data_IF_756596269137
#
_entry.id   IF_756596269137
#
_cell.length_a   1.000
_cell.length_b   1.000
_cell.length_c   1.000
_cell.angle_alpha   90.00
_cell.angle_beta   90.00
_cell.angle_gamma   90.00
#
_symmetry.space_group_name_H-M   'P 1'
#
loop_
_entity.id
_entity.type
_entity.pdbx_description
1 polymer ?
#
# COMPACT_ATOMS: atom_id res chain seq x y z
N UNK A 1 0.43 -17.75 28.23
CA UNK A 1 1.15 -16.71 28.13
C UNK A 1 2.83 -17.15 27.08
N UNK A 2 3.46 -18.10 27.31
CA UNK A 2 4.34 -18.16 26.86
C UNK A 2 4.04 -18.38 24.88
N UNK A 3 3.28 -18.31 24.23
CA UNK A 3 2.97 -18.41 23.20
C UNK A 3 3.03 -16.87 22.49
N UNK A 4 2.09 -16.15 23.43
CA UNK A 4 2.16 -14.55 23.22
C UNK A 4 3.26 -14.02 23.17
N UNK A 5 4.15 -14.44 24.08
CA UNK A 5 5.82 -13.95 24.15
C UNK A 5 6.37 -14.40 23.10
N UNK A 6 5.99 -15.66 22.61
CA UNK A 6 6.92 -16.34 21.12
C UNK A 6 6.60 -15.40 19.70
N UNK A 7 5.42 -15.11 20.01
CA UNK A 7 4.93 -14.30 18.89
C UNK A 7 5.17 -13.05 18.84
N UNK A 8 5.31 -12.22 19.78
CA UNK A 8 6.30 -10.92 20.09
C UNK A 8 7.62 -11.24 19.83
N UNK A 9 8.30 -11.83 20.02
CA UNK A 9 9.48 -11.70 19.80
C UNK A 9 9.55 -12.28 18.47
N UNK A 10 9.03 -12.76 17.63
CA UNK A 10 8.97 -13.81 15.99
C UNK A 10 8.30 -12.19 15.13
N UNK A 11 7.17 -11.30 15.62
CA UNK A 11 7.40 -9.89 15.26
C UNK A 11 8.27 -8.91 15.11
N UNK A 12 9.37 -9.19 16.33
CA UNK A 12 10.39 -7.67 15.84
C UNK A 12 11.43 -8.30 15.15
N UNK A 13 11.08 -9.23 14.05
CA UNK A 13 12.06 -9.64 12.87
C UNK A 13 11.84 -9.79 11.38
N UNK A 14 10.57 -8.94 11.44
CA UNK A 14 9.74 -9.12 10.44
C UNK A 14 9.73 -7.58 9.89
N UNK A 15 9.93 -7.99 8.67
CA UNK A 15 9.80 -6.19 7.49
C UNK A 15 8.61 -5.84 8.13
N UNK A 16 8.09 -4.67 8.35
CA UNK A 16 6.96 -3.89 8.92
C UNK A 16 6.57 -3.04 7.29
N UNK A 17 5.36 -3.58 6.52
CA UNK A 17 4.55 -2.59 5.29
C UNK A 17 3.58 -2.20 6.00
N UNK A 18 3.17 -0.78 5.66
CA UNK A 18 1.82 0.03 6.14
C UNK A 18 1.29 0.36 4.53
N UNK A 19 0.02 0.05 4.40
CA UNK A 19 -0.98 0.71 3.31
C UNK A 19 -1.34 2.21 3.48
N UNK A 20 -0.66 2.72 2.96
CA UNK A 20 -1.16 4.69 3.33
C UNK A 20 -2.26 4.77 2.29
N UNK A 21 -2.77 5.91 2.66
CA UNK A 21 -3.77 6.61 1.26
C UNK A 21 -4.79 7.29 1.88
N UNK A 22 -5.65 7.55 0.97
CA UNK A 22 -7.17 8.48 0.96
C UNK A 22 -7.96 7.45 1.17
N UNK A 23 -8.75 8.45 1.97
CA UNK A 23 -10.41 7.20 1.96
C UNK A 23 -10.69 6.63 0.68
N UNK A 24 -11.58 5.62 0.68
CA UNK A 24 -11.84 4.55 -0.40
C UNK A 24 -11.13 3.96 -1.46
N UNK A 25 -9.87 4.01 -0.75
CA UNK A 25 -8.62 4.11 -2.54
C UNK A 25 -8.86 2.63 -2.64
N UNK A 26 -9.46 1.91 -1.89
CA UNK A 26 -9.23 0.20 -2.05
C UNK A 26 -8.34 -0.16 -1.32
N UNK A 27 -7.69 0.00 -0.09
CA UNK A 27 -6.65 -0.52 1.06
C UNK A 27 -6.90 -1.82 1.34
N UNK A 28 -8.48 -1.73 1.98
CA UNK A 28 -8.74 -3.18 2.57
C UNK A 28 -8.86 -4.04 1.51
N UNK A 29 -9.67 -3.82 0.06
CA UNK A 29 -9.08 -5.16 -1.11
C UNK A 29 -8.31 -5.72 -0.84
N UNK A 30 -7.01 -4.54 -1.59
CA UNK A 30 -5.97 -5.07 -1.49
C UNK A 30 -5.21 -5.66 -0.34
N UNK A 31 -5.41 -5.65 0.98
CA UNK A 31 -5.25 -5.84 2.01
C UNK A 31 -5.44 -7.79 1.65
N UNK A 32 -6.61 -7.39 1.60
CA UNK A 32 -7.39 -8.94 1.40
C UNK A 32 -6.72 -9.81 0.15
N UNK A 33 -6.56 -9.16 -0.79
CA UNK A 33 -5.57 -9.79 -2.13
C UNK A 33 -4.59 -10.21 -1.45
N UNK A 34 -3.71 -9.22 -0.93
CA UNK A 34 -2.40 -9.63 -0.37
C UNK A 34 -1.96 -10.52 0.31
N UNK A 35 -3.21 -10.64 1.89
CA UNK A 35 -3.06 -11.64 2.94
C UNK A 35 -3.90 -12.80 2.45
N UNK A 36 -3.51 -13.50 1.44
CA UNK A 36 -4.41 -14.25 0.71
C UNK A 36 -4.17 -15.63 1.99
N UNK A 37 -5.89 -15.48 3.28
CA UNK A 37 -5.63 -16.87 3.88
C UNK A 37 -6.77 -16.35 4.81
N UNK A 38 -7.54 -16.99 5.28
CA UNK A 38 -8.13 -17.64 6.55
C UNK A 38 -8.24 -16.50 7.46
N UNK A 39 -8.16 -15.53 7.49
CA UNK A 39 -8.27 -14.24 7.64
C UNK A 39 -9.88 -14.56 8.35
N UNK A 40 -10.56 -14.51 9.55
CA UNK A 40 -11.75 -14.29 10.42
C UNK A 40 -12.38 -12.72 9.91
N UNK A 41 -12.70 -12.25 8.72
CA UNK A 41 -13.39 -10.96 8.48
C UNK A 41 -14.31 -11.08 10.24
N UNK A 42 -13.46 -10.97 11.18
CA UNK A 42 -14.77 -10.09 12.18
C UNK A 42 -15.41 -9.29 11.44
N UNK A 43 -16.68 -9.11 10.81
CA UNK A 43 -17.41 -8.66 10.59
C UNK A 43 -17.69 -7.18 11.67
N UNK A 44 -16.83 -6.68 11.89
CA UNK A 44 -16.86 -5.21 12.88
C UNK A 44 -17.18 -3.79 11.86
N UNK A 45 -18.41 -3.41 12.31
CA UNK A 45 -19.19 -2.34 11.18
C UNK A 45 -18.22 -1.00 11.04
N UNK A 46 -17.03 -1.32 11.94
CA UNK A 46 -15.96 -0.06 11.95
C UNK A 46 -14.34 -1.16 11.94
N UNK A 47 -14.41 -1.87 11.11
CA UNK A 47 -12.90 -2.36 11.42
C UNK A 47 -11.78 -1.14 10.90
N UNK A 48 -12.49 -0.09 10.15
CA UNK A 48 -11.28 0.93 9.81
C UNK A 48 -10.70 1.72 11.57
N UNK A 49 -11.32 1.67 11.99
CA UNK A 49 -10.98 2.41 13.38
C UNK A 49 -9.71 1.78 14.30
N UNK A 50 -9.18 0.77 13.93
CA UNK A 50 -7.95 -0.25 14.75
C UNK A 50 -7.37 -0.70 13.56
N UNK A 51 -5.90 -0.54 13.53
CA UNK A 51 -4.89 -0.80 12.51
C UNK A 51 -5.14 -2.11 12.58
N UNK A 52 -5.34 -2.97 11.30
CA UNK A 52 -4.98 -4.75 10.95
C UNK A 52 -3.82 -4.89 10.68
N UNK A 53 -3.60 -6.05 11.80
CA UNK A 53 -2.34 -5.87 11.26
C UNK A 53 -1.94 -7.91 11.05
N UNK A 54 -1.91 -8.16 9.39
CA UNK A 54 -1.60 -9.21 9.19
C UNK A 54 -0.01 -9.73 8.33
N UNK A 55 0.32 -10.80 9.07
CA UNK A 55 1.30 -11.74 8.40
C UNK A 55 0.99 -12.39 7.28
N UNK A 56 1.92 -11.46 6.07
CA UNK A 56 1.62 -11.80 5.30
C UNK A 56 3.19 -13.02 4.24
N UNK A 57 2.82 -13.65 3.55
CA UNK A 57 3.94 -14.91 2.99
C UNK A 57 3.63 -14.42 1.41
N UNK A 58 4.84 -13.97 0.89
CA UNK A 58 4.91 -13.76 -0.82
C UNK A 58 6.70 -14.75 -0.76
N UNK A 59 6.02 -16.13 -1.53
CA UNK A 59 7.04 -16.98 -1.98
C UNK A 59 7.38 -17.65 -0.72
N UNK A 60 9.20 -17.29 0.17
CA UNK A 60 9.57 -17.76 1.10
C UNK A 60 9.34 -16.51 1.88
N UNK A 61 9.35 -15.57 2.13
CA UNK A 61 10.02 -14.26 2.54
C UNK A 61 8.20 -13.65 3.38
N UNK A 62 8.02 -14.06 4.83
CA UNK A 62 7.24 -13.25 5.79
C UNK A 62 7.51 -11.72 6.01
N UNK A 63 6.27 -11.34 5.65
CA UNK A 63 6.49 -9.48 6.34
C UNK A 63 5.20 -9.55 7.12
N UNK A 64 5.26 -8.34 7.55
CA UNK A 64 3.86 -7.64 8.46
C UNK A 64 3.19 -6.83 7.47
N UNK A 65 1.96 -6.65 7.51
CA UNK A 65 1.23 -5.85 6.71
C UNK A 65 0.10 -5.16 7.16
N UNK A 66 0.40 -3.80 7.30
CA UNK A 66 -0.41 -2.70 8.07
C UNK A 66 -1.59 -2.11 7.02
N UNK A 67 -3.09 -2.41 7.69
CA UNK A 67 -3.76 -1.61 7.42
C UNK A 67 -4.14 -0.40 7.63
N UNK A 68 -3.77 1.16 7.30
CA UNK A 68 -4.01 1.92 8.23
C UNK A 68 -5.12 2.62 7.67
N UNK A 69 -6.20 3.71 8.65
CA UNK A 69 -7.19 4.66 8.64
C UNK A 69 -7.06 6.09 7.60
N UNK A 70 -7.91 5.42 6.72
CA UNK A 70 -7.49 6.46 5.37
C UNK A 70 -7.09 7.91 5.68
N UNK A 71 -6.05 8.44 4.92
CA UNK A 71 -6.39 10.05 5.45
C UNK A 71 -7.42 11.18 4.71
N UNK A 72 -7.62 12.03 5.03
CA UNK A 72 -8.74 12.54 4.80
C UNK A 72 -8.09 14.21 5.05
N UNK A 73 -8.62 15.24 4.66
CA UNK A 73 -7.80 16.75 4.89
C UNK A 73 -8.71 17.17 6.13
N UNK A 74 -9.47 16.99 6.95
CA UNK A 74 -9.84 17.17 8.28
C UNK A 74 -10.13 16.03 8.69
N UNK A 75 -9.64 15.85 9.96
CA UNK A 75 -9.85 14.48 11.09
C UNK A 75 -10.86 15.08 11.80
N UNK A 76 -11.85 14.29 11.69
CA UNK A 76 -12.78 14.32 13.29
C UNK A 76 -12.30 14.44 14.46
N UNK A 77 -12.22 15.38 15.06
CA UNK A 77 -11.73 15.67 16.55
C UNK A 77 -12.04 13.94 17.31
N UNK A 78 -13.06 13.52 17.08
CA UNK A 78 -13.36 12.19 17.61
C UNK A 78 -12.81 10.83 17.42
N UNK A 79 -12.03 10.65 16.22
CA UNK A 79 -11.19 10.01 15.98
C UNK A 79 -9.50 10.04 15.81
N UNK A 80 -9.46 10.72 17.19
CA UNK A 80 -7.92 11.61 16.67
C UNK A 80 -7.17 10.13 17.84
N UNK A 81 -7.88 9.65 18.97
CA UNK A 81 -7.24 8.65 19.32
C UNK A 81 -6.80 7.15 18.48
N UNK A 82 -7.99 6.62 17.70
CA UNK A 82 -7.90 6.10 16.46
C UNK A 82 -6.81 6.18 15.95
N UNK A 83 -6.55 7.03 15.20
CA UNK A 83 -5.58 7.95 14.38
C UNK A 83 -3.92 7.88 14.93
N UNK A 84 -3.97 7.89 16.54
CA UNK A 84 -2.57 7.71 16.78
C UNK A 84 -1.66 6.68 16.80
N UNK A 85 -2.87 4.96 16.80
CA UNK A 85 -2.53 3.62 16.90
C UNK A 85 -2.23 3.60 14.99
N UNK A 86 -3.00 4.39 13.98
CA UNK A 86 -2.01 4.73 12.62
C UNK A 86 -0.99 5.12 12.20
N UNK A 87 -1.17 5.94 13.04
CA UNK A 87 0.66 7.09 13.24
C UNK A 87 1.50 6.24 13.81
N UNK A 88 1.45 5.84 14.76
CA UNK A 88 2.92 4.37 15.20
C UNK A 88 2.47 3.40 14.03
N UNK A 89 1.96 2.92 13.82
CA UNK A 89 1.95 1.65 12.52
C UNK A 89 2.74 2.46 10.86
N UNK A 90 2.59 3.64 11.22
CA UNK A 90 3.39 4.30 9.78
C UNK A 90 4.30 5.01 10.42
N UNK A 91 4.55 5.30 11.04
CA UNK A 91 5.98 5.81 11.70
C UNK A 91 7.29 4.10 12.45
N UNK A 92 6.30 2.93 12.77
CA UNK A 92 7.43 1.95 12.58
C UNK A 92 7.18 1.23 11.32
N UNK A 93 6.81 1.33 10.20
CA UNK A 93 6.83 1.11 8.82
C UNK A 93 8.20 0.81 8.61
N UNK A 94 8.53 -0.31 8.30
CA UNK A 94 10.20 -0.15 7.05
C UNK A 94 9.86 0.26 5.75
N UNK A 95 8.38 -0.11 4.84
CA UNK A 95 8.02 0.16 3.68
C UNK A 95 6.49 1.04 3.65
N UNK A 96 6.39 1.56 2.65
CA UNK A 96 5.45 2.63 2.65
C UNK A 96 4.35 1.93 1.63
N UNK A 97 2.91 1.58 1.12
CA UNK A 97 2.29 0.92 0.15
C UNK A 97 1.31 2.22 0.23
N UNK A 98 1.68 3.29 -0.67
CA UNK A 98 1.27 4.68 -0.86
C UNK A 98 -0.44 4.49 -1.99
N UNK A 99 -1.35 3.59 -1.68
CA UNK A 99 -2.45 3.28 -2.89
C UNK A 99 -3.36 4.79 -2.81
N UNK A 100 -3.69 4.74 -4.16
CA UNK A 100 -4.31 5.91 -4.97
C UNK A 100 -5.33 5.84 -5.89
N UNK A 101 -6.55 6.07 -5.67
CA UNK A 101 -7.60 6.29 -6.60
C UNK A 101 -7.29 6.93 -7.69
N UNK A 102 -7.59 6.17 -8.81
CA UNK A 102 -6.45 6.92 -10.04
C UNK A 102 -8.16 7.36 -10.86
N UNK A 103 -9.17 6.76 -10.89
CA UNK A 103 -10.58 7.14 -11.05
C UNK A 103 -11.34 8.37 -10.78
N UNK A 104 -10.82 8.98 -9.33
CA UNK A 104 -10.48 10.29 -8.73
C UNK A 104 -10.27 11.24 -9.26
N UNK A 105 -11.38 12.57 -9.84
CA UNK A 105 -10.97 13.37 -10.91
C UNK A 105 -9.42 14.49 -9.31
N UNK A 106 -9.37 14.32 -8.18
CA UNK A 106 -8.95 14.87 -7.77
C UNK A 106 -7.36 14.44 -7.11
N UNK A 107 -7.57 12.84 -7.86
CA UNK A 107 -6.08 12.14 -7.30
C UNK A 107 -4.78 12.29 -6.84
N UNK A 108 -4.28 13.50 -7.80
CA UNK A 108 -2.92 14.11 -7.99
C UNK A 108 -3.27 15.53 -6.26
N UNK A 109 -4.23 15.73 -6.08
CA UNK A 109 -4.55 16.91 -4.77
C UNK A 109 -4.33 15.66 -3.27
N UNK A 110 -5.10 14.71 -3.40
CA UNK A 110 -5.26 13.79 -2.79
C UNK A 110 -3.62 13.33 -2.56
N UNK A 111 -2.52 12.64 -3.44
CA UNK A 111 -1.38 12.62 -3.25
C UNK A 111 -0.70 13.37 -2.04
N UNK A 112 -0.66 14.71 -2.73
CA UNK A 112 -0.07 15.32 -2.09
C UNK A 112 -0.18 15.82 -0.73
N UNK A 113 -2.14 15.57 -0.04
CA UNK A 113 -2.33 15.41 1.33
C UNK A 113 -1.62 14.32 2.17
N UNK A 114 -1.20 13.00 1.32
CA UNK A 114 -0.96 12.00 1.66
C UNK A 114 0.92 12.32 1.90
N UNK A 115 1.53 12.68 1.18
CA UNK A 115 2.91 13.23 1.08
C UNK A 115 2.91 14.29 2.48
N UNK A 116 2.34 15.53 2.05
CA UNK A 116 2.23 16.10 3.54
C UNK A 116 2.12 15.38 4.53
N UNK A 117 1.10 14.97 4.62
CA UNK A 117 0.73 14.05 6.15
C UNK A 117 1.88 13.36 6.68
N UNK A 118 2.55 12.14 5.42
CA UNK A 118 3.99 11.57 6.15
C UNK A 118 4.89 12.51 6.49
N UNK A 119 5.60 13.90 5.70
CA UNK A 119 6.45 14.62 6.35
C UNK A 119 5.89 15.52 7.98
N UNK A 120 5.22 15.77 7.95
CA UNK A 120 4.85 16.20 9.38
C UNK A 120 4.87 15.18 10.37
N UNK A 121 4.91 13.70 9.88
CA UNK A 121 5.07 12.65 10.97
C UNK A 121 6.72 11.94 10.73
N UNK A 122 6.80 13.18 9.94
CA UNK A 122 8.78 12.54 9.95
C UNK A 122 9.05 11.44 9.32
N UNK A 123 8.04 10.99 8.65
CA UNK A 123 8.41 9.57 7.45
C UNK A 123 8.77 10.11 6.16
N UNK A 124 9.00 11.09 5.54
CA UNK A 124 9.18 11.34 4.29
C UNK A 124 10.36 10.80 3.57
N UNK A 125 11.04 10.19 4.37
CA UNK A 125 12.28 9.16 4.20
C UNK A 125 12.30 7.99 4.15
N UNK A 126 11.27 7.16 3.99
CA UNK A 126 10.80 5.90 4.24
C UNK A 126 10.85 5.49 3.16
N UNK A 127 11.38 4.24 2.41
CA UNK A 127 11.24 3.79 1.28
C UNK A 127 9.24 3.58 1.31
N UNK A 128 9.05 3.64 -0.13
CA UNK A 128 7.33 4.34 -0.51
C UNK A 128 7.36 3.72 -2.07
N UNK A 129 6.20 2.86 -2.28
CA UNK A 129 6.01 2.18 -3.17
C UNK A 129 4.53 2.97 -3.97
N UNK A 130 3.96 3.30 -4.59
CA UNK A 130 3.07 4.53 -5.09
C UNK A 130 2.25 3.67 -5.93
N UNK A 131 0.82 2.59 -5.43
CA UNK A 131 0.27 1.53 -6.06
C UNK A 131 -0.95 2.42 -6.69
N UNK A 132 -1.38 2.68 -7.69
CA UNK A 132 -2.43 3.55 -8.36
C UNK A 132 -3.27 2.61 -8.73
N UNK A 133 -4.43 2.70 -8.29
CA UNK A 133 -5.66 1.57 -7.86
C UNK A 133 -6.80 2.40 -8.49
N UNK A 134 -7.57 1.23 -9.50
CA UNK A 134 -8.66 1.29 -10.14
C UNK A 134 -8.44 1.61 -11.35
N UNK A 135 -8.02 0.90 -12.09
CA UNK A 135 -7.43 1.34 -13.81
C UNK A 135 -8.43 1.26 -14.46
N UNK A 136 -9.49 0.10 -14.12
CA UNK A 136 -10.72 -0.83 -14.59
C UNK A 136 -11.57 0.44 -14.53
N UNK A 137 -11.62 1.72 -13.53
CA UNK A 137 -12.59 2.76 -13.48
C UNK A 137 -12.15 4.03 -14.09
N UNK A 138 -10.91 4.24 -14.41
CA UNK A 138 -10.47 5.38 -15.49
C UNK A 138 -10.93 5.53 -16.11
N UNK A 139 -11.17 6.81 -16.23
CA UNK A 139 -11.89 7.73 -17.69
C UNK A 139 -11.16 8.63 -17.99
N UNK A 140 -11.40 9.17 -19.54
CA UNK A 140 -10.64 10.24 -19.99
C UNK A 140 -11.67 10.72 -21.46
N UNK A 141 -11.36 11.83 -21.53
CA UNK A 141 -12.16 12.33 -23.02
C UNK A 141 -10.85 12.54 -23.68
N UNK A 142 -11.32 11.75 -25.44
CA UNK A 142 -10.63 11.99 -26.30
C UNK A 142 -10.46 13.60 -26.45
N UNK A 143 -9.15 13.75 -26.82
CA UNK A 143 -9.14 15.21 -28.08
C UNK A 143 -9.62 15.09 -29.37
N UNK A 144 -10.79 15.66 -29.86
CA UNK A 144 -10.78 15.33 -30.87
C UNK A 144 -9.42 16.43 -32.10
N UNK A 145 -9.04 15.64 -33.44
CA UNK A 145 -8.02 15.94 -34.09
C UNK A 145 -7.53 17.58 -34.37
N UNK A 146 -9.07 17.98 -34.84
CA UNK A 146 -9.18 19.55 -35.21
C UNK A 146 -9.49 20.51 -33.81
N UNK A 147 -9.23 19.75 -32.67
CA UNK A 147 -9.13 20.82 -31.35
C UNK A 147 -7.94 21.18 -31.16
N UNK A 148 -7.27 22.32 -31.62
CA UNK A 148 -6.10 23.04 -31.09
C UNK A 148 -6.04 23.33 -29.73
N UNK A 149 -6.98 23.33 -28.90
CA UNK A 149 -6.74 24.02 -27.19
C UNK A 149 -5.97 22.98 -26.76
N UNK A 150 -5.05 23.51 -25.34
CA UNK A 150 -4.31 22.62 -25.22
C UNK A 150 -4.79 21.30 -24.44
N UNK A 151 -4.27 20.54 -23.88
CA UNK A 151 -4.99 19.39 -23.07
C UNK A 151 -4.92 19.83 -21.97
N UNK A 152 -6.01 18.87 -21.35
CA UNK A 152 -6.16 19.22 -20.13
C UNK A 152 -6.36 17.86 -19.02
N UNK A 153 -6.55 17.77 -18.09
CA UNK A 153 -6.12 16.74 -17.00
C UNK A 153 -7.21 15.48 -17.84
N UNK A 154 -7.77 15.81 -18.16
CA UNK A 154 -9.80 15.31 -18.71
C UNK A 154 -9.21 14.56 -19.82
N UNK A 155 -8.41 14.95 -20.72
CA UNK A 155 -7.74 14.56 -22.03
C UNK A 155 -6.44 13.39 -21.93
N UNK A 156 -6.13 12.54 -20.59
CA UNK A 156 -4.91 12.36 -20.98
C UNK A 156 -5.88 10.81 -20.35
N UNK A 157 -4.91 10.23 -21.34
CA UNK A 157 -5.26 8.27 -21.81
C UNK A 157 -4.76 7.38 -20.79
N UNK A 158 -4.99 6.71 -20.26
CA UNK A 158 -4.51 5.54 -18.79
C UNK A 158 -2.94 5.22 -19.31
N UNK A 159 -2.72 5.20 -20.89
CA UNK A 159 -1.35 4.69 -21.29
C UNK A 159 -0.38 6.27 -20.97
N UNK A 160 -1.05 7.59 -21.41
CA UNK A 160 0.23 8.36 -21.16
C UNK A 160 0.61 8.33 -19.83
N UNK A 161 -0.94 8.47 -18.76
CA UNK A 161 -0.90 8.37 -17.39
C UNK A 161 0.14 7.76 -17.21
N UNK A 162 0.25 6.66 -17.37
CA UNK A 162 1.19 5.50 -16.78
C UNK A 162 2.82 5.68 -17.50
N UNK A 163 2.90 6.03 -18.79
CA UNK A 163 4.07 6.60 -18.95
C UNK A 163 4.91 7.86 -18.39
N UNK A 164 3.55 8.64 -17.77
CA UNK A 164 4.13 10.23 -17.20
C UNK A 164 4.58 9.49 -15.75
N UNK A 165 4.21 8.82 -14.77
CA UNK A 165 4.41 8.57 -13.71
C UNK A 165 5.67 7.69 -13.78
N UNK A 166 5.63 6.64 -14.43
CA UNK A 166 7.03 5.88 -14.66
C UNK A 166 8.07 6.62 -14.64
N UNK A 167 8.07 7.36 -15.91
CA UNK A 167 9.10 8.71 -16.02
C UNK A 167 9.57 8.93 -14.72
N UNK A 168 9.07 9.26 -13.88
CA UNK A 168 9.33 10.33 -12.62
C UNK A 168 9.05 9.22 -11.55
N UNK A 169 8.78 8.15 -11.10
CA UNK A 169 9.03 7.07 -10.08
C UNK A 169 9.75 5.99 -10.69
N UNK A 170 10.06 5.52 -11.52
CA UNK A 170 10.74 4.82 -12.30
C UNK A 170 10.27 3.65 -11.34
N UNK A 171 10.79 2.89 -10.71
CA UNK A 171 10.32 1.69 -10.34
C UNK A 171 9.36 1.39 -9.15
N UNK A 172 9.21 2.77 -8.77
CA UNK A 172 8.35 3.17 -7.24
C UNK A 172 7.21 2.99 -7.22
N UNK A 173 6.55 2.52 -8.54
CA UNK A 173 5.17 3.00 -8.82
C UNK A 173 4.69 1.73 -9.96
N UNK A 174 2.97 1.23 -9.68
CA UNK A 174 2.56 0.67 -10.45
C UNK A 174 1.16 0.48 -10.23
N UNK A 175 0.52 0.43 -11.80
CA UNK A 175 -0.81 0.67 -11.99
C UNK A 175 -0.99 -0.45 -11.73
N UNK A 176 -2.66 -0.81 -10.91
CA UNK A 176 -3.55 -1.94 -10.72
C UNK A 176 -4.63 -1.62 -10.83
N UNK A 177 -5.50 -3.00 -10.63
CA UNK A 177 -6.85 -3.18 -10.54
C UNK A 177 -7.18 -4.19 -9.38
N UNK A 178 -7.27 -3.86 -7.95
CA UNK A 178 -7.49 -4.59 -7.23
C UNK A 178 -9.43 -5.55 -7.40
N UNK A 179 -10.02 -4.66 -7.87
CA UNK A 179 -10.84 -5.20 -7.99
C UNK A 179 -11.48 -6.68 -9.20
N UNK A 180 -10.40 -6.22 -10.04
CA UNK A 180 -10.59 -6.67 -11.42
C UNK A 180 -9.59 -8.09 -11.25
N UNK A 181 -8.57 -7.93 -10.01
CA UNK A 181 -6.99 -8.41 -9.87
C UNK A 181 -6.02 -8.18 -11.19
N UNK A 182 -5.91 -7.17 -11.80
CA UNK A 182 -5.18 -7.32 -13.26
C UNK A 182 -4.12 -6.41 -12.31
N UNK A 183 -2.92 -7.15 -12.53
CA UNK A 183 -1.37 -6.54 -12.57
C UNK A 183 -0.89 -6.95 -11.00
N UNK A 184 -1.98 -7.53 -10.19
CA UNK A 184 -1.48 -8.54 -8.63
C UNK A 184 -0.02 -8.92 -8.70
N UNK A 185 0.52 -9.66 -9.77
CA UNK A 185 1.72 -10.57 -9.33
C UNK A 185 2.89 -10.02 -9.75
N UNK A 186 2.80 -8.65 -11.13
CA UNK A 186 3.52 -7.76 -10.69
C UNK A 186 3.86 -7.25 -9.09
N UNK A 187 2.59 -6.73 -8.76
CA UNK A 187 2.68 -5.93 -7.40
C UNK A 187 3.70 -7.04 -6.88
N UNK A 188 3.20 -8.16 -6.26
CA UNK A 188 3.41 -8.96 -5.27
C UNK A 188 5.26 -9.43 -5.67
N UNK A 189 5.85 -9.56 -6.67
CA UNK A 189 7.06 -9.00 -7.11
C UNK A 189 8.06 -7.73 -6.92
N UNK A 190 7.13 -6.41 -6.91
CA UNK A 190 7.98 -5.72 -6.44
C UNK A 190 7.59 -5.72 -5.01
N UNK A 191 7.10 -5.84 -4.10
CA UNK A 191 6.92 -6.09 -2.90
C UNK A 191 8.11 -6.87 -2.56
N UNK A 192 7.99 -8.35 -3.00
CA UNK A 192 9.22 -9.13 -2.49
C UNK A 192 10.40 -8.68 -2.70
N UNK A 193 10.64 -8.32 -3.84
CA UNK A 193 11.57 -7.81 -4.27
C UNK A 193 12.52 -6.95 -2.97
N UNK A 194 11.11 -5.55 -3.03
CA UNK A 194 12.01 -4.50 -1.90
C UNK A 194 11.94 -4.85 -0.54
N UNK A 195 10.97 -5.65 0.13
CA UNK A 195 11.20 -6.00 1.41
C UNK A 195 12.30 -7.46 1.45
N UNK A 196 12.72 -7.69 0.68
CA UNK A 196 13.66 -8.64 0.56
C UNK A 196 15.23 -7.70 0.89
N UNK A 197 15.65 -6.68 -0.07
CA UNK A 197 16.06 -5.80 0.31
C UNK A 197 16.59 -5.30 2.20
N UNK A 198 15.00 -4.96 2.30
CA UNK A 198 15.04 -4.38 3.03
C UNK A 198 15.19 -5.65 4.40
N UNK A 199 14.74 -6.54 4.22
CA UNK A 199 15.07 -7.86 5.49
C UNK A 199 16.44 -8.32 5.65
N UNK A 200 17.57 -7.95 4.48
CA UNK A 200 18.70 -8.37 4.35
C UNK A 200 19.74 -6.80 4.83
N UNK A 201 19.30 -5.62 4.81
CA UNK A 201 19.37 -4.97 5.80
C UNK A 201 19.44 -4.94 7.08
N UNK A 202 18.25 -5.29 7.63
CA UNK A 202 17.71 -5.11 8.68
C UNK A 202 18.46 -6.14 9.71
N UNK A 203 18.16 -7.51 8.68
CA UNK A 203 18.63 -8.59 9.93
C UNK A 203 19.33 -9.25 8.85
N UNK A 204 21.00 -9.23 8.45
CA UNK A 204 21.72 -9.46 7.75
C UNK A 204 22.11 -11.14 8.04
N UNK A 205 21.96 -11.68 9.00
CA UNK A 205 22.12 -13.19 9.67
C UNK A 205 20.56 -13.70 10.16
N UNK A 206 19.72 -13.26 9.22
CA UNK A 206 18.18 -14.22 9.33
C UNK A 206 18.24 -15.48 8.15
N UNK A 207 18.21 -16.43 8.67
CA UNK A 207 17.84 -17.45 7.33
C UNK A 207 16.61 -18.17 6.90
N UNK A 208 15.78 -17.11 7.10
CA UNK A 208 14.40 -16.71 6.78
C UNK A 208 14.51 -16.96 5.26
N UNK A 209 15.04 -16.22 4.95
CA UNK A 209 15.09 -16.38 2.58
C UNK A 209 15.81 -17.38 2.42
N UNK A 210 16.30 -17.87 2.90
CA UNK A 210 16.92 -19.81 2.29
C UNK A 210 16.12 -20.69 2.67
N UNK A 211 15.23 -20.58 3.86
CA UNK A 211 13.74 -21.92 3.94
C UNK A 211 12.87 -22.45 2.73
N UNK A 212 13.41 -22.60 1.55
CA UNK A 212 12.38 -23.36 1.22
C UNK A 212 11.23 -24.75 1.70
N UNK A 213 10.23 -23.93 1.88
CA UNK A 213 9.56 -24.59 2.65
C UNK A 213 8.97 -25.84 1.41
N UNK A 214 9.23 -27.08 1.41
CA UNK A 214 9.05 -27.95 0.26
C UNK A 214 7.80 -28.26 1.51
N UNK A 215 6.63 -28.01 0.87
CA UNK A 215 5.12 -28.60 0.95
C UNK A 215 5.64 -30.35 0.56
N UNK A 216 5.98 -31.14 2.06
CA UNK A 216 6.06 -32.87 1.83
C UNK A 216 4.49 -32.49 2.15
N UNK A 217 3.88 -33.47 1.41
CA UNK A 217 1.96 -33.83 1.73
C UNK A 217 1.36 -34.01 2.94
#
# INVERSE_FOLDING_TARGET
DKQKATQRKNRGRLIRVALVGYTNVGKSTLMNLLAKSEVFAENKLFATLDTTVRKVIIENLPFLLSDTVGFIRKLPTDLVDSFKSTLDEVREADLLLHVVDISHPDFEDQIKVVEKTLADLGCSDKPLIIVFNKTDAYTFTPKEEDDLTPKTKENVSLDELMQTWMAKMHDACIFISARERDNIENLKTMMYNRVRELHVQKYPYNDFLYQTYTDEE
#
